data_IF_581836065270
#
_entry.id   IF_581836065270
#
_cell.length_a   1.000
_cell.length_b   1.000
_cell.length_c   1.000
_cell.angle_alpha   90.00
_cell.angle_beta   90.00
_cell.angle_gamma   90.00
#
_symmetry.space_group_name_H-M   'P 1'
#
loop_
_entity.id
_entity.type
_entity.pdbx_description
1 polymer ?
#
# COMPACT_ATOMS: atom_id res chain seq x y z
N UNK A 1 8.97 -3.39 -15.14
CA UNK A 1 9.52 -2.67 -14.07
C UNK A 1 8.99 -3.68 -12.82
N UNK A 2 7.49 -4.36 -12.92
CA UNK A 2 7.33 -5.00 -12.31
C UNK A 2 7.30 -6.66 -12.77
N UNK A 3 7.21 -6.85 -13.99
CA UNK A 3 8.21 -8.60 -14.42
C UNK A 3 9.65 -8.55 -13.98
N UNK A 4 10.51 -7.63 -13.99
CA UNK A 4 11.26 -8.22 -14.06
C UNK A 4 12.40 -7.71 -12.44
N UNK A 5 11.75 -6.78 -11.68
CA UNK A 5 11.59 -6.60 -10.58
C UNK A 5 10.75 -6.37 -9.09
N UNK A 6 10.15 -7.95 -9.35
CA UNK A 6 9.13 -8.04 -7.87
C UNK A 6 9.35 -7.41 -6.84
N UNK A 7 10.37 -7.38 -6.33
CA UNK A 7 10.79 -6.99 -5.15
C UNK A 7 10.86 -6.01 -4.92
N UNK A 8 11.41 -5.33 -5.82
CA UNK A 8 11.36 -3.67 -5.68
C UNK A 8 9.36 -3.20 -5.91
N UNK A 9 8.70 -3.49 -6.12
CA UNK A 9 7.51 -3.78 -5.90
C UNK A 9 6.70 -3.63 -4.76
N UNK A 10 7.46 -5.13 -3.86
CA UNK A 10 7.19 -4.69 -2.60
C UNK A 10 7.89 -3.80 -1.28
N UNK A 11 8.73 -3.93 -2.22
CA UNK A 11 9.38 -2.20 -1.17
C UNK A 11 9.14 -1.22 -1.25
N UNK A 12 8.46 -0.82 -2.37
CA UNK A 12 7.81 0.71 -2.63
C UNK A 12 6.27 0.34 -1.77
N UNK A 13 5.61 -0.67 -1.97
CA UNK A 13 4.81 -1.15 -0.93
C UNK A 13 4.75 -0.58 0.50
N UNK A 14 5.71 -1.69 0.45
CA UNK A 14 6.23 -1.42 1.96
C UNK A 14 6.64 0.06 2.67
N UNK A 15 7.43 1.12 1.95
CA UNK A 15 7.86 1.94 2.09
C UNK A 15 6.32 3.12 2.23
N UNK A 16 5.83 3.08 1.63
CA UNK A 16 4.13 3.79 1.94
C UNK A 16 3.31 3.53 2.92
N UNK A 17 3.26 2.68 3.13
CA UNK A 17 2.92 1.82 4.15
C UNK A 17 3.35 2.44 5.84
N UNK A 18 4.47 2.35 5.48
CA UNK A 18 5.74 2.69 6.89
C UNK A 18 5.64 4.56 6.52
N UNK A 19 5.40 5.15 5.85
CA UNK A 19 5.49 6.48 5.38
C UNK A 19 4.06 6.94 5.81
N UNK A 20 2.97 6.33 5.45
CA UNK A 20 1.92 6.83 5.99
C UNK A 20 1.27 6.06 7.04
N UNK A 21 1.57 5.60 8.03
CA UNK A 21 1.39 5.14 9.09
C UNK A 21 0.06 3.72 8.86
N UNK A 22 -0.42 3.61 7.45
CA UNK A 22 -1.54 2.95 7.14
C UNK A 22 -0.94 1.94 6.50
N UNK A 23 -2.07 0.94 6.00
CA UNK A 23 -1.67 -0.08 5.53
C UNK A 23 -2.86 0.23 3.99
N UNK A 24 -1.78 -0.16 3.05
CA UNK A 24 -1.50 0.43 1.68
C UNK A 24 -1.99 -0.92 1.00
N UNK A 25 -2.80 -0.54 -0.27
CA UNK A 25 -2.93 -1.82 -0.83
C UNK A 25 -2.70 -1.70 -2.93
N UNK A 26 -2.29 -2.57 -3.29
CA UNK A 26 -1.67 -2.44 -4.50
C UNK A 26 -3.08 -3.26 -5.38
N UNK A 27 -3.59 -2.62 -6.33
CA UNK A 27 -4.97 -2.71 -7.24
C UNK A 27 -4.68 -3.39 -8.39
N UNK A 28 -3.87 -2.40 -8.98
CA UNK A 28 -3.77 -2.90 -10.38
C UNK A 28 -1.96 -3.06 -10.83
N UNK A 29 -1.51 -3.85 -11.83
CA UNK A 29 -0.12 -3.94 -11.71
C UNK A 29 0.51 -4.20 -13.43
N UNK A 30 1.62 -3.28 -13.63
CA UNK A 30 1.77 -3.41 -14.87
C UNK A 30 2.21 -4.83 -15.68
N UNK A 31 2.32 -5.67 -14.64
CA UNK A 31 2.23 -7.45 -14.97
C UNK A 31 1.60 -7.71 -15.39
N UNK A 32 0.29 -7.49 -14.96
CA UNK A 32 -0.97 -7.92 -15.40
C UNK A 32 -1.27 -7.50 -16.66
N UNK A 33 -0.70 -6.34 -17.02
CA UNK A 33 -1.29 -5.88 -18.47
C UNK A 33 -2.24 -4.15 -18.09
N UNK A 34 -1.85 -4.10 -17.14
CA UNK A 34 -2.70 -1.84 -17.00
C UNK A 34 -1.45 -1.30 -17.07
N UNK A 35 -1.83 -0.48 -17.80
CA UNK A 35 -0.54 0.84 -18.45
C UNK A 35 -0.03 1.19 -17.07
N UNK A 36 -0.22 1.56 -15.92
CA UNK A 36 0.34 1.80 -14.57
C UNK A 36 -0.06 0.88 -13.61
N UNK A 37 1.08 1.00 -12.53
CA UNK A 37 0.93 0.71 -11.49
C UNK A 37 -0.57 1.58 -10.47
N UNK A 38 -1.55 0.61 -9.80
CA UNK A 38 -2.66 1.74 -8.70
C UNK A 38 -2.33 1.39 -7.73
N UNK A 39 -1.87 2.47 -6.92
CA UNK A 39 -1.88 1.69 -5.18
C UNK A 39 -3.20 2.28 -4.43
N UNK A 40 -3.68 1.74 -4.06
CA UNK A 40 -4.81 2.54 -2.83
C UNK A 40 -4.37 2.73 -1.62
N UNK A 41 -4.29 4.34 -1.30
CA UNK A 41 -4.12 4.88 -0.38
C UNK A 41 -5.29 5.08 0.77
N UNK A 42 -5.71 4.68 1.92
CA UNK A 42 -6.68 4.87 2.77
C UNK A 42 -6.99 6.55 3.03
N UNK A 43 -7.61 7.53 2.46
CA UNK A 43 -7.39 8.33 3.67
C UNK A 43 -7.85 8.11 5.18
N UNK A 44 -6.92 8.72 5.79
CA UNK A 44 -7.05 8.68 7.11
C UNK A 44 -7.24 9.92 7.12
N UNK A 45 -8.55 10.26 7.10
CA UNK A 45 -9.25 11.60 8.08
C UNK A 45 -8.58 10.98 9.59
N UNK A 46 -7.93 11.99 10.25
CA UNK A 46 -7.66 11.43 11.58
C UNK A 46 -8.50 11.60 12.91
N UNK A 47 -9.00 10.33 12.78
CA UNK A 47 -10.03 9.77 13.55
C UNK A 47 -9.23 9.19 14.77
N UNK A 48 -8.85 9.54 16.07
CA UNK A 48 -8.29 9.32 17.02
C UNK A 48 -8.37 7.47 17.12
N UNK A 49 -7.43 6.78 16.64
CA UNK A 49 -7.76 5.39 17.17
C UNK A 49 -7.85 5.27 18.45
N UNK A 50 -9.00 5.05 19.29
CA UNK A 50 -9.15 4.73 20.89
C UNK A 50 -8.52 3.06 20.40
N UNK A 51 -7.48 3.14 20.75
CA UNK A 51 -6.72 1.42 20.93
C UNK A 51 -7.76 0.81 22.01
N UNK A 52 -8.97 -0.11 21.80
CA UNK A 52 -9.94 -0.49 23.07
C UNK A 52 -8.93 -2.19 22.98
N UNK A 53 -8.17 -2.19 23.97
CA UNK A 53 -7.67 -3.55 24.39
C UNK A 53 -8.93 -4.48 25.21
N UNK A 54 -9.22 -5.48 24.21
CA UNK A 54 -10.62 -6.20 24.98
C UNK A 54 -9.85 -7.46 25.21
N UNK A 55 -10.26 -7.52 27.20
CA UNK A 55 -9.68 -8.69 27.70
C UNK A 55 -10.73 -9.60 27.42
#
# INVERSE_FOLDING_TARGET
MAAEFPQLCEAETRAFSELLGTHVQRLATIAHGDGVCTTFVPQIVASPTTKKGRS
#
